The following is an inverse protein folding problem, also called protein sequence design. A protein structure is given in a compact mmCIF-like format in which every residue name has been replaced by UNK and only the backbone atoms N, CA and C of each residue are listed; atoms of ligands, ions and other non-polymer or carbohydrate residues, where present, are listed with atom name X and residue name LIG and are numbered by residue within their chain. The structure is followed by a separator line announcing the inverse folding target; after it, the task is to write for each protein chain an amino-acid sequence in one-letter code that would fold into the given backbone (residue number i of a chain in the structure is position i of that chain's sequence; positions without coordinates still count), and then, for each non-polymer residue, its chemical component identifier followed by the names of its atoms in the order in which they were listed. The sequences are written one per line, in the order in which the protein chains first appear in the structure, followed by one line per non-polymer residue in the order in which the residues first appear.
data_IF_813455967839
#
_entry.id   IF_813455967839
#
_cell.length_a   1.000
_cell.length_b   1.000
_cell.length_c   1.000
_cell.angle_alpha   90.00
_cell.angle_beta   90.00
_cell.angle_gamma   90.00
#
_symmetry.space_group_name_H-M   'P 1'
#
loop_
_entity.id
_entity.type
_entity.pdbx_description
1 polymer ?
#
# COMPACT_ATOMS: atom_id res chain seq x y z
N UNK A 1 21.97 -24.09 13.30
CA UNK A 1 21.29 -23.27 12.97
C UNK A 1 20.59 -22.17 13.99
N UNK A 2 20.65 -21.03 14.37
CA UNK A 2 19.34 -20.40 14.93
C UNK A 2 20.11 -19.22 14.91
N UNK A 3 19.02 -18.03 14.41
CA UNK A 3 18.56 -16.57 14.83
C UNK A 3 20.06 -15.56 13.90
N UNK A 4 20.42 -15.78 13.03
CA UNK A 4 20.92 -14.17 12.22
C UNK A 4 19.47 -12.89 12.84
N UNK A 5 19.97 -12.83 14.19
CA UNK A 5 19.79 -11.39 14.37
C UNK A 5 20.05 -10.16 13.54
N UNK A 6 19.10 -10.21 12.54
CA UNK A 6 18.83 -8.98 10.94
C UNK A 6 18.53 -8.31 12.46
N UNK A 7 18.91 -6.67 11.97
CA UNK A 7 18.78 -5.62 13.03
C UNK A 7 17.41 -5.60 12.87
N UNK A 8 16.37 -4.87 13.38
CA UNK A 8 14.84 -4.29 13.72
C UNK A 8 14.41 -3.30 11.85
N UNK A 9 14.44 -4.13 11.13
CA UNK A 9 14.05 -3.42 9.70
C UNK A 9 12.73 -3.30 10.23
N UNK A 10 12.25 -1.99 10.52
CA UNK A 10 10.82 -1.92 10.98
C UNK A 10 9.69 -2.20 9.52
N UNK A 11 9.32 -3.73 9.79
CA UNK A 11 8.39 -3.83 8.51
C UNK A 11 7.34 -3.38 8.37
N UNK A 12 7.24 -2.01 7.71
CA UNK A 12 5.90 -1.03 7.08
C UNK A 12 5.30 -2.13 6.32
N UNK A 13 4.00 -2.80 7.49
CA UNK A 13 3.43 -3.69 7.00
C UNK A 13 2.11 -3.31 6.46
N UNK A 14 1.92 -2.90 5.03
CA UNK A 14 0.63 -2.35 4.25
C UNK A 14 -0.04 -3.27 3.71
N UNK A 15 -1.25 -3.10 3.91
CA UNK A 15 -2.54 -3.84 2.87
C UNK A 15 -3.16 -2.94 1.57
N UNK A 16 -2.56 -3.46 0.60
CA UNK A 16 -3.58 -2.95 -0.35
C UNK A 16 -5.21 -3.68 -1.06
N UNK A 17 -5.96 -2.62 -0.76
CA UNK A 17 -7.24 -3.23 -1.01
C UNK A 17 -7.51 -2.72 -2.21
N UNK A 18 -7.92 -3.21 -3.52
CA UNK A 18 -8.82 -2.60 -4.24
C UNK A 18 -9.79 -2.18 -4.47
N UNK A 19 -10.36 -1.19 -4.74
CA UNK A 19 -12.01 -0.62 -4.18
C UNK A 19 -12.46 0.43 -5.48
N UNK A 20 -13.62 0.04 -5.92
CA UNK A 20 -14.01 1.36 -6.89
C UNK A 20 -14.99 2.11 -6.14
N UNK A 21 -14.27 3.64 -6.98
CA UNK A 21 -14.90 4.79 -5.96
C UNK A 21 -15.28 5.60 -6.89
N UNK A 22 -16.44 5.98 -7.49
CA UNK A 22 -16.97 6.83 -8.58
C UNK A 22 -16.68 6.13 -9.67
N UNK A 23 -17.17 4.70 -10.02
CA UNK A 23 -16.50 3.73 -11.55
C UNK A 23 -14.95 4.15 -11.45
N UNK A 24 -14.01 4.56 -10.98
CA UNK A 24 -13.04 4.64 -10.94
C UNK A 24 -12.42 3.26 -10.14
N UNK A 25 -11.13 2.64 -10.79
CA UNK A 25 -10.59 1.06 -10.06
C UNK A 25 -9.32 2.45 -8.88
N UNK A 26 -9.50 2.33 -7.37
CA UNK A 26 -8.15 2.45 -7.01
C UNK A 26 -7.46 1.77 -5.67
N UNK A 27 -6.72 1.93 -5.30
CA UNK A 27 -5.62 1.02 -4.65
C UNK A 27 -6.30 1.48 -3.26
N UNK A 28 -6.53 1.44 -2.08
CA UNK A 28 -6.63 1.67 -0.77
C UNK A 28 -5.19 1.27 -0.27
N UNK A 29 -4.42 2.02 0.58
CA UNK A 29 -3.29 1.52 1.26
C UNK A 29 -3.81 1.27 2.87
N UNK A 30 -3.81 0.12 4.05
CA UNK A 30 -4.64 0.16 4.98
C UNK A 30 -3.05 -0.17 5.57
N UNK A 31 -3.05 0.41 6.89
CA UNK A 31 -1.76 0.02 7.73
C UNK A 31 -2.26 0.49 9.42
N UNK A 32 -1.73 -0.03 10.08
CA UNK A 32 -1.51 0.28 11.75
C UNK A 32 -0.99 1.52 11.51
N UNK A 33 -2.02 2.55 12.41
CA UNK A 33 -1.10 3.93 12.46
C UNK A 33 0.30 4.33 13.00
N UNK A 34 1.21 4.54 11.52
CA UNK A 34 2.70 4.72 11.75
C UNK A 34 2.88 5.90 10.80
N UNK A 35 3.98 6.63 11.71
CA UNK A 35 3.82 8.33 11.61
C UNK A 35 5.45 8.04 10.18
N UNK A 36 6.07 6.76 10.28
CA UNK A 36 7.16 7.14 9.23
C UNK A 36 6.54 6.85 7.57
N UNK A 37 5.38 5.41 7.95
CA UNK A 37 4.73 5.54 7.08
C UNK A 37 4.05 6.49 5.88
N UNK A 38 2.83 7.60 6.64
CA UNK A 38 2.63 8.61 6.46
C UNK A 38 3.25 9.07 5.70
N UNK A 39 4.79 9.64 7.10
CA UNK A 39 5.53 10.21 6.05
C UNK A 39 6.40 10.14 4.54
N UNK A 40 6.09 8.98 4.41
CA UNK A 40 6.77 8.21 3.20
C UNK A 40 5.57 8.27 1.78
N UNK A 41 4.31 7.98 2.73
CA UNK A 41 2.73 8.50 1.60
C UNK A 41 2.80 9.59 0.86
N UNK A 42 3.08 10.64 2.08
CA UNK A 42 3.27 12.23 1.89
C UNK A 42 4.27 12.56 0.75
N UNK A 43 5.18 12.13 0.34
CA UNK A 43 6.47 12.30 -0.44
C UNK A 43 5.69 11.45 -1.64
N UNK A 44 4.99 10.27 -1.40
CA UNK A 44 4.83 9.71 -2.69
C UNK A 44 3.94 10.39 -3.43
N UNK A 45 4.39 10.83 -4.81
CA UNK A 45 3.34 12.31 -5.79
C UNK A 45 1.93 11.25 -6.05
N UNK A 46 1.88 10.24 -6.18
CA UNK A 46 0.88 9.68 -6.60
C UNK A 46 -0.43 8.82 -5.62
N UNK A 47 0.30 9.19 -4.11
CA UNK A 47 -0.75 9.10 -3.11
C UNK A 47 -1.32 10.30 -3.01
N UNK A 48 -2.82 10.15 -2.58
CA UNK A 48 -3.81 11.12 -2.15
C UNK A 48 -3.99 10.68 -0.82
N UNK A 49 -4.60 11.48 0.33
CA UNK A 49 -5.36 11.17 1.48
C UNK A 49 -7.18 11.23 0.67
N UNK A 50 -7.86 10.39 0.89
CA UNK A 50 -9.13 10.70 0.98
C UNK A 50 -10.10 10.91 1.48
N UNK A 51 -10.53 11.98 1.52
CA UNK A 51 -11.06 12.54 2.74
C UNK A 51 -12.63 11.40 2.91
N UNK A 52 -13.21 10.78 1.77
CA UNK A 52 -14.40 10.19 1.64
C UNK A 52 -13.60 8.90 2.37
N UNK A 53 -12.74 8.29 2.35
CA UNK A 53 -12.42 6.88 2.23
C UNK A 53 -11.81 7.06 3.96
N UNK A 54 -11.41 7.94 4.55
CA UNK A 54 -10.52 8.70 5.21
C UNK A 54 -9.31 7.31 5.00
N UNK A 55 -8.81 7.17 3.79
CA UNK A 55 -7.69 6.37 3.60
C UNK A 55 -6.73 6.89 2.58
N UNK A 56 -5.27 6.86 2.71
CA UNK A 56 -4.38 6.78 1.51
C UNK A 56 -4.44 6.40 0.67
N UNK A 57 -5.26 6.77 -0.91
CA UNK A 57 -5.03 5.64 -2.03
C UNK A 57 -4.10 6.35 -2.95
N UNK A 58 -4.43 5.00 -4.23
CA UNK A 58 -3.61 5.53 -5.08
C UNK A 58 -4.11 5.17 -6.57
N UNK A 59 -3.68 5.68 -7.71
CA UNK A 59 -4.57 4.85 -8.65
C UNK A 59 -3.90 3.50 -9.21
N UNK A 60 -4.48 2.68 -9.12
CA UNK A 60 -4.34 1.24 -10.16
C UNK A 60 -3.36 1.45 -11.06
N UNK A 61 -1.77 1.21 -11.00
CA UNK A 61 -1.32 0.85 -12.26
C UNK A 61 -0.04 -0.37 -11.66
N UNK A 62 0.56 -0.86 -13.14
CA UNK A 62 1.30 -1.82 -12.42
C UNK A 62 2.94 -1.20 -11.56
N UNK A 63 3.07 0.44 -11.94
CA UNK A 63 4.23 0.93 -11.45
C UNK A 63 4.08 1.68 -10.16
N UNK A 64 2.57 1.87 -9.93
CA UNK A 64 2.42 1.87 -8.33
C UNK A 64 2.58 0.86 -7.60
N UNK A 65 1.74 -0.10 -8.04
CA UNK A 65 2.13 -1.62 -6.67
C UNK A 65 3.68 -1.79 -6.74
N UNK A 66 4.44 -1.87 -7.68
CA UNK A 66 5.43 -1.78 -7.88
C UNK A 66 6.90 -1.18 -6.83
N UNK A 67 5.99 -0.17 -6.61
CA UNK A 67 6.78 1.50 -6.10
C UNK A 67 6.79 0.50 -4.17
N UNK A 68 5.21 0.17 -4.06
CA UNK A 68 4.88 -0.14 -2.45
C UNK A 68 5.72 -1.50 -2.14
N UNK A 69 6.05 -2.25 -3.12
CA UNK A 69 6.51 -3.39 -2.92
C UNK A 69 8.15 -3.27 -2.72
N UNK A 70 8.71 -2.21 -2.93
CA UNK A 70 9.65 -1.79 -2.80
C UNK A 70 10.20 -1.09 -1.41
N UNK A 71 9.31 -0.46 -0.79
CA UNK A 71 9.01 0.68 0.46
C UNK A 71 8.29 -0.03 1.75
N UNK A 72 8.01 -1.01 1.53
CA UNK A 72 6.80 -2.14 2.44
C UNK A 72 6.63 -3.13 2.27
N UNK A 73 6.69 -4.17 2.81
CA UNK A 73 5.72 -5.42 2.99
C UNK A 73 4.77 -5.21 2.47
N UNK A 74 4.24 -5.41 1.14
CA UNK A 74 2.46 -5.47 1.37
C UNK A 74 1.65 -6.59 0.97
N UNK A 75 1.09 -6.83 1.78
CA UNK A 75 0.35 -7.77 1.99
C UNK A 75 -0.96 -7.21 1.29
N UNK A 76 -1.52 -8.21 -0.31
CA UNK A 76 -2.30 -7.73 -0.71
C UNK A 76 -3.57 -8.27 -0.41
N UNK A 77 -4.94 -8.38 0.55
CA UNK A 77 -6.02 -8.48 0.37
C UNK A 77 -7.25 -8.28 -0.65
N UNK A 78 -7.88 -9.03 -1.11
CA UNK A 78 -8.58 -8.39 -2.00
C UNK A 78 -8.46 -7.69 -3.67
N UNK A 79 -7.61 -8.25 -4.02
CA UNK A 79 -6.75 -7.79 -5.70
C UNK A 79 -7.80 -8.87 -6.24
N UNK A 80 -8.77 -8.31 -6.93
CA UNK A 80 -10.22 -9.06 -7.69
C UNK A 80 -9.45 -10.04 -8.22
N UNK A 81 -10.16 -11.17 -7.84
CA UNK A 81 -9.80 -12.61 -8.58
C UNK A 81 -10.22 -12.57 -10.23
N UNK A 82 -9.54 -11.43 -11.13
CA UNK A 82 -10.26 -11.07 -12.58
C UNK A 82 -8.83 -10.48 -12.96
N UNK A 83 -8.02 -11.83 -14.02
CA UNK A 83 -7.15 -11.99 -14.54
C UNK A 83 -6.66 -10.61 -15.07
N UNK A 84 -5.25 -9.91 -14.70
CA UNK A 84 -4.69 -9.19 -15.88
C UNK A 84 -3.35 -10.15 -15.98
N UNK A 85 -3.82 -11.17 -16.83
CA UNK A 85 -2.26 -11.94 -17.74
C UNK A 85 -2.04 -10.44 -18.81
#
# INVERSE_FOLDING_TARGET
MLVKKKELEIYLEIFLEQKVHRKIPQLIIKFQYNNALINLLRKTKSVLWGNTLKSWCVKVSKENIKTFKNIASVSTYKVFKKEVL
#
